data_IF_714767356675
#
_entry.id   IF_714767356675
#
_cell.length_a   1.000
_cell.length_b   1.000
_cell.length_c   1.000
_cell.angle_alpha   90.00
_cell.angle_beta   90.00
_cell.angle_gamma   90.00
#
_symmetry.space_group_name_H-M   'P 1'
#
loop_
_entity.id
_entity.type
_entity.pdbx_description
1 polymer ?
#
# COMPACT_ATOMS: atom_id res chain seq x y z
N UNK A 1 1.82 21.28 -5.59
CA UNK A 1 0.38 21.49 -6.48
C UNK A 1 -0.40 20.09 -5.84
N UNK A 2 -1.71 20.31 -5.22
CA UNK A 2 -2.39 19.19 -4.64
C UNK A 2 -3.78 19.24 -5.64
N UNK A 3 -3.54 18.08 -6.27
CA UNK A 3 -4.41 17.19 -7.08
C UNK A 3 -5.83 16.96 -6.20
N UNK A 4 -7.18 17.22 -6.38
CA UNK A 4 -8.00 16.81 -5.71
C UNK A 4 -8.82 15.49 -6.63
N UNK A 5 -9.05 14.54 -6.27
CA UNK A 5 -9.82 13.15 -6.80
C UNK A 5 -10.44 12.75 -5.85
N UNK A 6 -11.49 12.20 -6.05
CA UNK A 6 -12.69 11.13 -5.78
C UNK A 6 -12.47 10.01 -5.94
N UNK A 7 -12.44 8.74 -5.28
CA UNK A 7 -12.37 7.48 -4.92
C UNK A 7 -13.51 6.60 -4.98
N UNK A 8 -14.24 5.95 -5.98
CA UNK A 8 -14.86 4.42 -5.40
C UNK A 8 -14.62 3.80 -4.92
N UNK A 9 -14.64 2.89 -4.18
CA UNK A 9 -14.17 1.75 -2.74
C UNK A 9 -15.07 0.69 -2.81
N UNK A 10 -15.10 -0.50 -3.36
CA UNK A 10 -16.13 -1.57 -2.37
C UNK A 10 -16.68 -0.96 -1.30
N UNK A 11 -17.39 -1.79 -0.63
CA UNK A 11 -18.04 -1.76 0.62
C UNK A 11 -16.83 -2.72 1.70
N UNK A 12 -16.53 -3.00 0.85
CA UNK A 12 -15.42 -4.73 2.07
C UNK A 12 -14.43 -3.90 2.29
N UNK A 13 -13.44 -3.06 0.97
CA UNK A 13 -12.70 -2.20 0.96
C UNK A 13 -12.70 -0.89 2.28
N UNK A 14 -14.00 -0.37 2.11
CA UNK A 14 -14.57 0.62 2.73
C UNK A 14 -14.08 0.46 3.93
N UNK A 15 -14.75 -0.91 4.47
CA UNK A 15 -14.75 -1.41 5.77
C UNK A 15 -13.26 -1.55 6.44
N UNK A 16 -12.71 -2.03 6.00
CA UNK A 16 -10.50 -2.76 5.84
C UNK A 16 -10.19 -1.51 6.47
N UNK A 17 -10.64 -0.56 5.20
CA UNK A 17 -10.06 0.64 5.59
C UNK A 17 -10.19 1.62 6.96
N UNK A 18 -11.42 1.67 7.38
CA UNK A 18 -12.38 2.19 8.43
C UNK A 18 -11.55 1.50 9.66
N UNK A 19 -10.71 -0.03 9.96
CA UNK A 19 -10.33 -0.93 10.98
C UNK A 19 -9.04 -0.03 11.49
N UNK A 20 -8.13 0.69 10.50
CA UNK A 20 -7.00 1.05 10.06
C UNK A 20 -6.98 2.80 10.53
N UNK A 21 -8.36 3.65 9.86
CA UNK A 21 -8.46 4.78 9.45
C UNK A 21 -9.57 5.34 9.82
N UNK A 22 -10.38 6.07 10.89
CA UNK A 22 -11.26 6.59 11.49
C UNK A 22 -11.69 7.95 10.59
N UNK A 23 -10.76 9.13 10.70
CA UNK A 23 -11.02 10.37 10.23
C UNK A 23 -10.58 10.17 8.77
N UNK A 24 -11.32 11.40 7.87
CA UNK A 24 -11.10 11.39 6.22
C UNK A 24 -9.71 11.52 6.07
N UNK A 25 -9.07 12.61 7.19
CA UNK A 25 -7.49 13.02 6.97
C UNK A 25 -6.91 11.50 6.89
N UNK A 26 -7.01 10.34 7.74
CA UNK A 26 -6.36 9.59 8.43
C UNK A 26 -6.58 8.54 6.93
N UNK A 27 -8.07 8.54 6.38
CA UNK A 27 -8.12 7.51 5.15
C UNK A 27 -7.59 8.07 4.25
N UNK A 28 -6.92 9.27 3.71
CA UNK A 28 -6.44 10.11 2.83
C UNK A 28 -5.21 9.50 3.35
N UNK A 29 -4.74 9.88 3.88
CA UNK A 29 -3.00 9.30 4.59
C UNK A 29 -2.79 7.99 4.48
N UNK A 30 -3.54 6.80 4.38
CA UNK A 30 -3.36 5.66 4.16
C UNK A 30 -3.43 5.21 2.69
N UNK A 31 -4.15 5.78 2.40
CA UNK A 31 -4.37 5.57 0.92
C UNK A 31 -3.35 6.05 0.16
N UNK A 32 -2.66 7.67 0.41
CA UNK A 32 -1.47 7.91 -0.47
C UNK A 32 -0.35 7.22 0.00
N UNK A 33 0.06 6.76 1.34
CA UNK A 33 0.74 5.87 1.74
C UNK A 33 0.93 4.64 0.65
N UNK A 34 -0.50 3.62 0.98
CA UNK A 34 -0.71 2.56 -0.12
C UNK A 34 -0.15 2.66 -1.43
N UNK A 35 -0.66 4.25 -2.35
CA UNK A 35 -0.44 4.31 -3.54
C UNK A 35 1.30 4.57 -3.57
N UNK A 36 1.68 5.12 -2.39
CA UNK A 36 3.39 5.32 -2.89
C UNK A 36 4.29 3.35 -2.86
N UNK A 37 3.78 3.23 -1.70
CA UNK A 37 4.26 1.65 -1.63
C UNK A 37 4.16 1.14 -3.04
N UNK A 38 2.91 0.86 -3.61
CA UNK A 38 2.45 0.11 -5.14
C UNK A 38 3.42 1.07 -5.94
N UNK A 39 3.97 1.94 -6.64
CA UNK A 39 4.34 2.62 -7.68
C UNK A 39 6.01 2.61 -6.67
N UNK A 40 6.62 2.55 -5.69
CA UNK A 40 7.70 1.65 -5.23
C UNK A 40 8.13 0.13 -5.59
N UNK A 41 6.59 -0.97 -5.62
CA UNK A 41 6.60 -1.83 -5.43
C UNK A 41 7.07 -1.82 -7.38
N UNK A 42 6.34 -1.20 -8.48
CA UNK A 42 6.46 -1.03 -9.57
C UNK A 42 7.51 -0.86 -10.65
N UNK A 43 8.20 0.01 -9.62
CA UNK A 43 9.64 0.59 -10.26
C UNK A 43 10.31 -0.60 -9.98
N UNK A 44 10.83 -0.85 -8.67
CA UNK A 44 11.65 -1.88 -8.37
C UNK A 44 11.27 -3.41 -8.99
N UNK A 45 10.71 -3.75 -9.15
CA UNK A 45 10.40 -4.83 -10.30
C UNK A 45 10.60 -4.65 -11.58
N UNK A 46 10.58 -3.37 -12.24
CA UNK A 46 10.67 -2.94 -13.92
C UNK A 46 11.98 -2.45 -13.82
N UNK A 47 13.02 -1.73 -12.81
CA UNK A 47 13.92 -1.52 -13.20
C UNK A 47 15.07 -2.25 -12.85
N UNK A 48 14.85 -2.91 -11.48
CA UNK A 48 15.90 -4.00 -10.92
C UNK A 48 15.48 -5.46 -10.93
N UNK A 49 14.30 -6.08 -11.30
CA UNK A 49 13.73 -7.15 -11.02
C UNK A 49 13.37 -7.63 -9.98
N UNK A 50 13.10 -6.89 -8.67
CA UNK A 50 12.93 -6.90 -7.18
C UNK A 50 11.44 -7.14 -6.74
N UNK A 51 11.05 -7.83 -6.09
CA UNK A 51 9.68 -8.38 -5.39
C UNK A 51 9.75 -7.61 -4.36
N UNK A 52 8.73 -7.46 -3.96
CA UNK A 52 8.18 -7.37 -2.16
C UNK A 52 7.69 -8.11 -1.52
N UNK A 53 8.16 -8.21 -0.23
CA UNK A 53 8.16 -9.26 0.87
C UNK A 53 7.49 -8.42 2.52
N UNK A 54 7.36 -9.00 3.11
CA UNK A 54 6.96 -8.94 3.75
C UNK A 54 8.24 -9.85 5.10
N UNK A 55 9.17 -9.23 5.68
CA UNK A 55 10.14 -9.78 6.63
C UNK A 55 10.01 -9.72 7.67
N UNK A 56 10.79 -10.48 8.85
CA UNK A 56 10.47 -10.51 10.64
C UNK A 56 12.02 -8.87 10.61
N UNK A 57 11.40 -7.88 11.07
CA UNK A 57 12.41 -6.94 11.35
C UNK A 57 13.51 -7.00 11.95
N UNK A 58 13.08 -8.19 12.78
CA UNK A 58 14.47 -8.41 14.26
C UNK A 58 15.72 -9.67 13.23
N UNK A 59 14.91 -10.47 12.47
CA UNK A 59 15.78 -11.62 11.70
C UNK A 59 16.05 -11.34 10.75
N UNK A 60 15.17 -10.11 9.86
CA UNK A 60 15.75 -10.11 8.62
C UNK A 60 14.82 -11.22 7.51
N UNK A 61 14.25 -12.69 8.19
CA UNK A 61 13.83 -13.80 7.54
C UNK A 61 12.39 -12.99 6.66
N UNK A 62 12.44 -13.35 5.66
CA UNK A 62 10.95 -13.30 4.35
C UNK A 62 10.24 -13.98 5.12
N UNK A 63 8.82 -13.77 5.31
CA UNK A 63 7.54 -14.50 5.93
C UNK A 63 6.72 -14.64 4.97
N UNK A 64 6.92 -13.34 3.64
CA UNK A 64 5.63 -13.40 2.93
C UNK A 64 6.22 -13.21 1.60
N UNK A 65 6.44 -13.19 0.62
CA UNK A 65 6.47 -12.77 -0.63
C UNK A 65 4.78 -12.35 -1.06
N UNK A 66 5.26 -11.15 -1.89
CA UNK A 66 4.07 -10.25 -2.42
C UNK A 66 3.77 -10.23 -3.98
N UNK A 67 2.90 -11.26 -4.57
CA UNK A 67 3.37 -11.46 -6.15
C UNK A 67 2.25 -10.96 -6.72
N UNK A 68 2.63 -10.55 -7.55
CA UNK A 68 1.29 -9.75 -8.24
C UNK A 68 1.13 -8.45 -8.04
N UNK A 69 2.22 -7.40 -7.91
CA UNK A 69 2.22 -5.74 -7.96
C UNK A 69 2.08 -5.53 -9.47
#
# INVERSE_FOLDING_TARGET
MSVRFNLLLSDELGRQIEEFATTTEDKARLIRKALAIYLAAVRAQRDEGLGIALFDPATREIRTEIVGL
#
